data_IF_156203187869
#
_entry.id   IF_156203187869
#
_cell.length_a   1.000
_cell.length_b   1.000
_cell.length_c   1.000
_cell.angle_alpha   90.00
_cell.angle_beta   90.00
_cell.angle_gamma   90.00
#
_symmetry.space_group_name_H-M   'P 1'
#
loop_
_entity.id
_entity.type
_entity.pdbx_description
1 polymer ?
#
# COMPACT_ATOMS: atom_id res chain seq x y z
N UNK A 1 6.62 25.72 -1.38
CA UNK A 1 6.96 26.27 -0.51
C UNK A 1 5.89 25.25 0.86
N UNK A 2 5.99 24.51 1.73
CA UNK A 2 5.27 23.80 2.77
C UNK A 2 5.60 22.41 3.04
N UNK A 3 6.77 21.67 2.00
CA UNK A 3 7.20 20.15 1.72
C UNK A 3 8.50 20.10 2.88
N UNK A 4 8.68 20.06 4.05
CA UNK A 4 9.19 20.05 5.01
C UNK A 4 8.88 19.61 6.59
N UNK A 5 7.48 19.85 6.39
CA UNK A 5 7.14 19.36 8.19
C UNK A 5 7.15 18.22 8.15
N UNK A 6 8.19 17.27 8.67
CA UNK A 6 8.09 15.97 8.87
C UNK A 6 6.86 15.35 10.08
N UNK A 7 6.25 16.75 10.86
CA UNK A 7 4.87 16.36 11.84
C UNK A 7 3.83 16.26 10.56
N UNK A 8 4.08 17.33 9.99
CA UNK A 8 2.82 17.42 8.91
C UNK A 8 2.26 15.97 8.26
N UNK A 9 3.97 15.82 7.59
CA UNK A 9 3.51 14.28 7.23
C UNK A 9 3.41 13.07 7.55
N UNK A 10 4.24 12.98 8.67
CA UNK A 10 3.75 11.72 9.60
C UNK A 10 2.56 11.50 9.74
N UNK A 11 1.94 12.85 10.11
CA UNK A 11 0.12 12.39 10.99
C UNK A 11 -0.69 12.75 9.25
N UNK A 12 -0.21 13.07 7.93
CA UNK A 12 -0.85 12.29 6.96
C UNK A 12 -0.78 11.60 6.41
N UNK A 13 0.52 10.68 6.57
CA UNK A 13 0.48 8.99 6.65
C UNK A 13 -0.29 8.53 7.49
N UNK A 14 -0.33 8.83 8.52
CA UNK A 14 -1.06 8.42 9.83
C UNK A 14 -2.39 8.33 9.74
N UNK A 15 -2.97 9.33 9.31
CA UNK A 15 -4.50 9.55 8.37
C UNK A 15 -4.78 8.52 7.77
N UNK A 16 -4.01 8.76 6.16
CA UNK A 16 -4.14 7.80 5.32
C UNK A 16 -4.40 6.30 5.96
N UNK A 17 -2.89 6.28 6.40
CA UNK A 17 -3.49 4.43 7.05
C UNK A 17 -4.34 4.21 8.08
N UNK A 18 -5.45 5.24 8.89
CA UNK A 18 -6.23 5.07 9.55
C UNK A 18 -7.53 4.79 8.46
N UNK A 19 -7.98 5.58 7.22
CA UNK A 19 -8.38 5.31 6.47
C UNK A 19 -8.45 4.36 5.97
N UNK A 20 -7.62 3.43 5.57
CA UNK A 20 -7.56 2.34 4.72
C UNK A 20 -7.69 1.04 5.65
N UNK A 21 -6.81 1.15 6.65
CA UNK A 21 -7.35 0.19 7.79
C UNK A 21 -9.22 -0.11 8.10
N UNK A 22 -9.83 1.07 8.33
CA UNK A 22 -10.96 1.35 8.43
C UNK A 22 -11.90 0.64 7.06
N UNK A 23 -11.27 0.41 6.27
CA UNK A 23 -12.16 -0.48 4.57
C UNK A 23 -13.42 0.40 4.40
N UNK A 24 -13.20 1.61 4.42
CA UNK A 24 -14.23 2.18 3.67
C UNK A 24 -15.32 2.20 2.74
N UNK A 25 -16.32 2.02 2.87
CA UNK A 25 -17.37 1.44 1.70
C UNK A 25 -17.25 2.67 0.34
N UNK A 26 -17.57 2.27 -0.58
CA UNK A 26 -18.03 2.88 -1.70
C UNK A 26 -18.14 4.27 -1.87
N UNK A 27 -19.08 4.85 -0.98
CA UNK A 27 -19.69 5.78 -0.66
C UNK A 27 -19.23 6.77 -0.31
N UNK A 28 -17.63 6.13 0.53
CA UNK A 28 -16.95 7.06 1.29
C UNK A 28 -15.70 7.54 0.76
N UNK A 29 -15.66 6.43 0.16
CA UNK A 29 -13.90 6.25 -0.53
C UNK A 29 -14.13 5.69 -1.93
N UNK A 30 -14.46 6.01 -3.18
CA UNK A 30 -14.43 4.90 -4.36
C UNK A 30 -13.63 4.46 -4.58
N UNK A 31 -13.17 3.53 -5.45
CA UNK A 31 -12.24 2.30 -5.98
C UNK A 31 -11.58 3.40 -6.71
N UNK A 32 -11.92 4.21 -7.91
CA UNK A 32 -11.29 5.26 -8.43
C UNK A 32 -10.21 5.83 -7.51
N UNK A 33 -10.99 6.11 -6.56
CA UNK A 33 -10.15 7.51 -5.81
C UNK A 33 -9.13 6.96 -5.02
N UNK A 34 -9.28 5.22 -4.30
CA UNK A 34 -8.52 5.22 -3.45
C UNK A 34 -7.12 4.87 -4.74
N UNK A 35 -7.29 4.39 -6.17
CA UNK A 35 -6.27 4.46 -6.88
C UNK A 35 -5.37 5.63 -7.52
N UNK A 36 -6.00 6.34 -7.15
CA UNK A 36 -5.47 7.87 -7.44
C UNK A 36 -4.66 8.68 -6.23
N UNK A 37 -5.52 7.94 -4.78
CA UNK A 37 -4.69 8.43 -4.14
C UNK A 37 -3.28 7.35 -3.69
N UNK A 38 -3.68 6.42 -4.05
CA UNK A 38 -2.03 5.61 -4.25
C UNK A 38 -1.24 6.16 -5.16
N UNK A 39 -1.51 6.51 -6.46
CA UNK A 39 -0.77 7.36 -7.19
C UNK A 39 0.16 8.27 -6.99
N UNK A 40 -1.38 9.13 -5.70
CA UNK A 40 0.19 10.56 -5.41
C UNK A 40 0.73 9.92 -4.26
N UNK A 41 0.64 9.27 -3.74
CA UNK A 41 1.56 8.43 -2.43
C UNK A 41 2.76 7.90 -3.18
N UNK A 42 3.31 7.36 -4.39
CA UNK A 42 4.04 7.22 -5.03
C UNK A 42 4.98 8.64 -5.24
N UNK A 43 4.40 9.57 -5.62
CA UNK A 43 4.70 11.05 -5.90
C UNK A 43 5.52 11.78 -4.43
N UNK A 44 5.34 11.39 -3.53
CA UNK A 44 6.02 11.04 -2.47
C UNK A 44 7.08 9.86 -1.98
N UNK A 45 7.26 9.34 -2.49
CA UNK A 45 7.95 8.15 -1.91
C UNK A 45 9.20 8.29 -1.46
N UNK A 46 9.39 8.16 0.27
CA UNK A 46 10.78 8.77 0.72
C UNK A 46 12.02 8.12 0.40
N UNK A 47 13.07 8.72 0.03
CA UNK A 47 14.20 7.99 0.01
C UNK A 47 14.52 6.88 0.88
N UNK A 48 14.76 5.60 0.68
CA UNK A 48 15.16 4.67 0.93
C UNK A 48 16.26 4.74 2.41
N UNK A 49 17.09 5.74 2.48
CA UNK A 49 18.11 5.72 3.15
C UNK A 49 17.10 6.73 4.26
N UNK A 50 16.38 6.94 4.69
CA UNK A 50 15.45 7.35 5.30
C UNK A 50 14.40 6.51 5.98
N UNK A 51 15.00 5.82 6.72
CA UNK A 51 14.18 4.14 7.08
C UNK A 51 12.63 4.60 7.71
N UNK A 52 12.56 5.60 9.00
CA UNK A 52 11.08 5.47 9.46
C UNK A 52 9.78 6.14 8.33
N UNK A 53 10.36 7.29 7.48
CA UNK A 53 9.34 7.58 7.03
C UNK A 53 9.12 6.60 5.43
N UNK A 54 10.11 6.22 4.85
CA UNK A 54 10.20 4.57 4.15
C UNK A 54 9.33 3.29 5.08
N UNK A 55 9.42 3.56 6.19
CA UNK A 55 8.62 1.88 6.83
C UNK A 55 7.02 2.94 6.83
N UNK A 56 7.13 3.57 7.15
CA UNK A 56 5.64 4.45 7.79
C UNK A 56 4.45 5.00 5.94
N UNK A 57 5.49 4.90 4.95
CA UNK A 57 5.02 5.09 3.80
C UNK A 57 4.76 3.78 3.38
N UNK A 58 5.67 2.30 3.05
CA UNK A 58 5.10 0.86 3.14
C UNK A 58 3.87 0.56 3.85
N UNK A 59 3.72 1.16 5.30
CA UNK A 59 2.56 0.45 5.69
C UNK A 59 1.09 1.28 5.21
N UNK A 60 1.47 2.61 4.70
CA UNK A 60 0.40 3.02 4.44
C UNK A 60 0.22 2.45 3.22
N UNK A 61 0.87 2.22 2.08
CA UNK A 61 0.76 1.58 0.49
C UNK A 61 0.05 0.27 0.84
N UNK A 62 0.49 -0.68 1.39
CA UNK A 62 0.64 -1.80 2.30
C UNK A 62 -1.32 -1.84 2.09
N UNK A 63 -1.74 -0.99 3.48
CA UNK A 63 -2.82 -0.90 3.55
C UNK A 63 -3.86 -0.26 2.58
N UNK A 64 -3.64 0.74 1.51
CA UNK A 64 -4.33 1.28 0.80
C UNK A 64 -4.54 0.35 -0.42
N UNK A 65 -3.78 -0.63 -0.88
CA UNK A 65 -3.76 -1.90 -1.56
C UNK A 65 -4.98 -3.05 -1.26
N UNK A 66 -4.83 -2.84 0.03
CA UNK A 66 -5.11 -4.39 1.02
C UNK A 66 -7.26 -3.58 0.88
N UNK A 67 -7.23 -2.73 1.05
CA UNK A 67 -8.38 -1.60 0.64
C UNK A 67 -8.90 -1.65 -0.63
N UNK A 68 -7.74 -1.66 -1.63
CA UNK A 68 -7.95 -1.74 -3.15
C UNK A 68 -8.30 -2.91 -3.07
N UNK A 69 -7.97 -4.02 -3.00
CA UNK A 69 -8.41 -5.81 -3.02
C UNK A 69 -9.69 -5.79 -2.20
N UNK A 70 -9.98 -5.55 -1.42
CA UNK A 70 -11.37 -5.41 -0.93
C UNK A 70 -12.32 -5.00 -1.73
N UNK A 71 -12.50 -3.95 -1.98
CA UNK A 71 -13.16 -3.09 -3.18
C UNK A 71 -13.45 -3.64 -4.88
N UNK A 72 -12.19 -4.06 -5.13
CA UNK A 72 -11.98 -3.89 -6.58
C UNK A 72 -10.47 -4.92 -6.86
N UNK A 73 -10.56 -5.66 -6.70
CA UNK A 73 -9.95 -7.18 -7.36
C UNK A 73 -8.69 -6.84 -9.01
N UNK A 74 -9.83 -6.69 -9.86
CA UNK A 74 -9.45 -6.09 -10.97
C UNK A 74 -8.75 -4.73 -10.86
N UNK A 75 -8.91 -3.56 -10.25
CA UNK A 75 -8.24 -2.35 -9.91
C UNK A 75 -6.68 -3.28 -9.31
N UNK A 76 -6.55 -3.44 -8.04
CA UNK A 76 -5.71 -4.11 -7.51
C UNK A 76 -4.97 -4.74 -8.03
N UNK A 77 -5.18 -6.01 -8.95
CA UNK A 77 -4.21 -6.46 -10.02
C UNK A 77 -3.50 -5.30 -11.02
N UNK A 78 -3.93 -4.52 -11.51
CA UNK A 78 -3.71 -3.61 -12.57
C UNK A 78 -2.33 -2.89 -11.63
N UNK A 79 -2.36 -2.66 -10.72
CA UNK A 79 -1.97 -1.51 -9.40
C UNK A 79 -0.56 -2.50 -9.10
N UNK A 80 -1.05 -3.61 -8.83
CA UNK A 80 0.10 -4.23 -8.06
C UNK A 80 1.21 -4.57 -8.38
N UNK A 81 1.70 -4.55 -10.03
CA UNK A 81 2.99 -5.29 -10.15
C UNK A 81 4.10 -3.68 -9.83
N UNK A 82 3.22 -2.49 -9.80
CA UNK A 82 4.00 -1.14 -9.33
C UNK A 82 5.16 -1.38 -8.25
N UNK A 83 3.52 -1.55 -6.93
CA UNK A 83 4.66 -1.98 -5.57
C UNK A 83 5.44 -2.84 -5.44
N UNK A 84 4.93 -3.84 -6.11
CA UNK A 84 6.44 -5.39 -5.97
C UNK A 84 7.44 -4.59 -6.65
N UNK A 85 7.45 -3.83 -7.59
CA UNK A 85 8.81 -3.30 -8.38
C UNK A 85 9.26 -2.37 -6.74
N UNK A 86 8.28 -2.17 -6.47
CA UNK A 86 8.97 -0.69 -5.79
C UNK A 86 9.58 -1.32 -4.04
N UNK A 87 9.36 -2.22 -3.65
CA UNK A 87 9.44 -3.08 -2.44
C UNK A 87 10.65 -3.90 -3.12
N UNK A 88 11.29 -4.37 -4.36
CA UNK A 88 12.69 -4.92 -4.86
C UNK A 88 13.17 -3.87 -4.94
N UNK A 89 12.91 -2.56 -5.17
CA UNK A 89 14.04 -1.64 -5.32
C UNK A 89 14.78 -1.18 -3.87
N UNK A 90 13.58 -0.73 -2.86
CA UNK A 90 13.49 -1.14 -1.52
C UNK A 90 14.47 -2.38 -1.11
N UNK A 91 14.86 -3.26 -1.57
CA UNK A 91 15.79 -4.38 -0.81
C UNK A 91 17.17 -3.79 -1.39
N UNK A 92 17.05 -3.36 -2.78
CA UNK A 92 18.86 -2.85 -2.25
C UNK A 92 19.37 -1.84 -1.98
N UNK A 93 18.39 -1.16 -0.87
CA UNK A 93 18.40 -0.19 0.36
C UNK A 93 20.17 0.01 1.18
N UNK A 94 20.42 -1.51 1.07
CA UNK A 94 21.68 -2.05 2.31
C UNK A 94 20.90 -1.48 3.90
N UNK A 95 19.24 -1.36 4.44
CA UNK A 95 18.92 -0.70 5.62
C UNK A 95 17.76 -2.56 5.75
N UNK A 96 18.25 -2.95 6.96
CA UNK A 96 17.51 -4.51 7.10
C UNK A 96 16.08 -4.03 7.78
N UNK A 97 15.89 -2.91 8.12
CA UNK A 97 14.65 -2.33 8.42
C UNK A 97 13.58 -2.07 7.09
N UNK A 98 14.21 -1.71 5.87
CA UNK A 98 13.59 -1.22 4.96
C UNK A 98 13.25 -2.73 4.77
N UNK A 99 14.20 -3.40 4.30
CA UNK A 99 14.52 -4.74 3.42
C UNK A 99 13.24 -5.66 4.25
N UNK A 100 13.22 -5.83 5.70
CA UNK A 100 12.32 -6.37 6.35
C UNK A 100 10.75 -5.43 6.14
N UNK A 101 10.75 -4.65 6.14
CA UNK A 101 9.69 -4.06 5.82
C UNK A 101 8.80 -4.35 4.47
N UNK A 102 9.86 -4.30 3.39
CA UNK A 102 9.58 -4.32 1.78
C UNK A 102 9.01 -5.97 1.75
N UNK A 103 9.86 -7.04 2.50
CA UNK A 103 9.76 -8.07 2.07
C UNK A 103 8.35 -9.11 2.86
N UNK A 104 7.65 -8.24 3.96
CA UNK A 104 6.56 -7.84 4.63
C UNK A 104 5.74 -7.61 3.91
N UNK A 105 5.42 -6.46 3.40
CA UNK A 105 4.55 -6.21 2.27
C UNK A 105 4.09 -6.94 1.27
N UNK A 106 5.33 -7.27 0.43
CA UNK A 106 5.87 -8.25 -0.60
C UNK A 106 4.48 -9.81 -0.19
N UNK A 107 5.05 -10.12 0.94
CA UNK A 107 4.11 -11.23 1.99
C UNK A 107 2.97 -11.16 1.95
N UNK A 108 2.55 -9.99 2.77
CA UNK A 108 0.97 -9.44 2.86
C UNK A 108 0.03 -9.29 1.71
N UNK A 109 0.68 -8.75 0.68
CA UNK A 109 -0.46 -8.41 -0.74
C UNK A 109 -0.23 -9.74 -1.53
N UNK A 110 0.79 -10.53 -1.57
CA UNK A 110 0.84 -12.04 -2.15
C UNK A 110 -0.75 -12.78 -1.56
N UNK A 111 -0.38 -12.55 -0.14
CA UNK A 111 -1.39 -13.34 -0.13
C UNK A 111 -3.03 -13.00 0.24
N UNK A 112 -3.16 -11.65 0.53
CA UNK A 112 -4.60 -10.79 1.02
C UNK A 112 -5.32 -10.38 -0.32
N UNK A 113 -3.81 -10.20 -1.39
CA UNK A 113 -4.54 -9.52 -3.09
C UNK A 113 -4.53 -10.59 -3.75
N UNK A 114 -3.10 -11.08 -4.01
CA UNK A 114 -3.43 -12.27 -5.06
C UNK A 114 -4.15 -13.84 -4.93
N UNK A 115 -4.01 -14.19 -3.32
CA UNK A 115 -4.62 -15.04 -2.66
C UNK A 115 -5.88 -15.09 -3.29
N UNK A 116 -6.93 -13.96 -2.68
CA UNK A 116 -8.23 -13.83 -2.89
C UNK A 116 -8.19 -13.58 -4.89
N UNK A 117 -7.39 -12.89 -5.28
CA UNK A 117 -7.67 -12.94 -7.18
C UNK A 117 -7.72 -14.56 -7.47
N UNK A 118 -6.47 -15.74 -7.14
CA UNK A 118 -6.81 -17.04 -7.37
C UNK A 118 -7.55 -17.90 -7.28
N UNK A 119 -8.62 -17.56 -5.65
CA UNK A 119 -9.87 -17.84 -5.40
C UNK A 119 -10.64 -17.94 -6.37
N UNK A 120 -10.85 -19.62 -6.54
CA UNK A 120 -11.80 -19.53 -7.79
C UNK A 120 -13.22 -19.81 -7.92
N UNK A 121 -14.26 -19.12 -8.57
CA UNK A 121 -15.58 -18.99 -7.64
C UNK A 121 -16.22 -20.88 -7.11
N UNK A 122 -15.90 -21.75 -7.14
CA UNK A 122 -15.83 -23.14 -6.60
C UNK A 122 -16.00 -23.18 -5.18
N UNK A 123 -15.10 -22.21 -4.34
CA UNK A 123 -15.20 -22.43 -2.96
C UNK A 123 -15.75 -22.02 -1.82
N UNK A 124 -17.03 -21.33 -2.94
CA UNK A 124 -17.73 -20.42 -1.75
C UNK A 124 -19.40 -21.10 -2.32
N UNK A 125 -19.40 -22.20 -2.44
CA UNK A 125 -21.09 -22.89 -2.03
C UNK A 125 -20.92 -24.06 -1.42
N UNK A 126 -19.95 -24.81 -0.51
CA UNK A 126 -20.05 -25.54 0.43
C UNK A 126 -20.58 -24.76 2.19
#
# INVERSE_FOLDING_TARGET
MTMRNVLVTSCCLQTFHGLFVSRPSEAILPVQRNGQIITALYDYQPPATDTQPTLSWLTVMQEAYLNLAHNSLNLCAVLLPRILNTCSQLWLSGKSEVISGSSHTIKILLQDCVGKMCETKESMET
#
